data_IF_603515097879
#
_entry.id   IF_603515097879
#
_cell.length_a   1.000
_cell.length_b   1.000
_cell.length_c   1.000
_cell.angle_alpha   90.00
_cell.angle_beta   90.00
_cell.angle_gamma   90.00
#
_symmetry.space_group_name_H-M   'P 1'
#
loop_
_entity.id
_entity.type
_entity.pdbx_description
1 polymer ?
#
# COMPACT_ATOMS: atom_id res chain seq x y z
N UNK A 1 -1.38 -30.51 4.18
CA UNK A 1 -1.56 -29.79 2.96
C UNK A 1 -2.05 -28.18 3.64
N UNK A 2 -1.41 -26.91 3.35
CA UNK A 2 -1.76 -25.39 3.14
C UNK A 2 -2.31 -25.37 1.62
N UNK A 3 -3.32 -24.35 1.89
CA UNK A 3 -3.40 -23.76 0.42
C UNK A 3 -2.34 -22.57 0.46
N UNK A 4 -1.53 -22.26 -0.79
CA UNK A 4 -0.94 -21.63 -0.48
C UNK A 4 -0.51 -20.57 -2.25
N UNK A 5 -1.58 -21.23 -2.82
CA UNK A 5 -1.98 -20.50 -4.19
C UNK A 5 -3.65 -20.28 -4.30
N UNK A 6 -3.93 -18.97 -4.85
CA UNK A 6 -5.03 -18.77 -5.09
C UNK A 6 -5.85 -19.17 -6.26
N UNK A 7 -4.88 -20.01 -7.10
CA UNK A 7 -5.85 -20.81 -7.83
C UNK A 7 -6.57 -21.95 -7.64
N UNK A 8 -5.86 -22.47 -6.33
CA UNK A 8 -6.33 -23.80 -6.03
C UNK A 8 -6.97 -23.89 -5.06
N UNK A 9 -7.59 -22.62 -4.63
CA UNK A 9 -8.80 -21.91 -3.63
C UNK A 9 -9.79 -21.89 -3.92
N UNK A 10 -11.00 -21.81 -3.86
CA UNK A 10 -12.30 -21.36 -4.01
C UNK A 10 -12.20 -19.67 -3.33
N UNK A 11 -13.04 -18.86 -4.12
CA UNK A 11 -13.10 -17.40 -4.26
C UNK A 11 -14.37 -17.10 -2.33
N UNK A 12 -15.21 -18.27 -2.02
CA UNK A 12 -15.93 -18.48 -1.07
C UNK A 12 -14.97 -18.62 0.24
N UNK A 13 -14.01 -19.69 0.41
CA UNK A 13 -13.21 -20.25 1.13
C UNK A 13 -11.72 -19.41 1.28
N UNK A 14 -11.45 -18.14 0.23
CA UNK A 14 -10.29 -16.95 -0.03
C UNK A 14 -11.30 -16.05 0.89
N UNK A 15 -12.61 -15.79 0.78
CA UNK A 15 -13.01 -14.33 1.45
C UNK A 15 -13.17 -14.85 2.90
N UNK A 16 -13.15 -16.26 3.24
CA UNK A 16 -13.59 -16.59 5.08
C UNK A 16 -12.08 -16.21 5.73
N UNK A 17 -10.77 -16.38 4.44
CA UNK A 17 -9.39 -16.07 5.06
C UNK A 17 -9.19 -15.16 5.24
N UNK A 18 -9.75 -14.19 4.17
CA UNK A 18 -9.28 -12.46 4.27
C UNK A 18 -10.04 -11.91 5.20
N UNK A 19 -11.39 -12.43 5.86
CA UNK A 19 -11.82 -12.21 6.81
C UNK A 19 -11.37 -12.25 7.86
N UNK A 20 -10.43 -13.11 8.35
CA UNK A 20 -9.63 -13.52 9.62
C UNK A 20 -9.79 -15.40 9.94
N UNK A 21 -10.87 -16.06 8.91
CA UNK A 21 -10.23 -17.27 9.76
C UNK A 21 -9.10 -18.14 8.85
N UNK A 22 -8.34 -17.63 9.69
CA UNK A 22 -7.07 -18.69 8.90
C UNK A 22 -7.23 -20.10 8.90
N UNK A 23 -8.00 -20.99 9.88
CA UNK A 23 -8.18 -22.07 9.67
C UNK A 23 -8.50 -22.93 8.45
N UNK A 24 -8.85 -21.98 7.46
CA UNK A 24 -8.98 -22.33 5.90
C UNK A 24 -7.93 -22.21 5.57
N UNK A 25 -6.79 -21.79 5.86
CA UNK A 25 -5.57 -22.65 4.81
C UNK A 25 -5.58 -23.76 4.62
N UNK A 26 -6.33 -24.46 5.61
CA UNK A 26 -5.54 -25.96 5.87
C UNK A 26 -6.61 -26.51 5.13
N UNK A 27 -6.23 -27.75 3.99
CA UNK A 27 -6.80 -28.60 3.32
C UNK A 27 -6.89 -30.12 4.01
N UNK A 28 -5.51 -30.84 4.68
CA UNK A 28 -5.49 -31.59 5.31
C UNK A 28 -4.30 -31.08 6.59
N UNK A 29 -4.84 -32.17 7.72
CA UNK A 29 -3.40 -32.37 8.57
C UNK A 29 -3.19 -31.05 9.52
N UNK A 30 -2.64 -31.40 10.83
CA UNK A 30 -2.18 -30.19 11.81
C UNK A 30 -1.37 -29.18 11.70
N UNK A 31 -1.30 -28.24 12.10
CA UNK A 31 -0.52 -26.98 11.90
C UNK A 31 -0.61 -26.07 12.87
N UNK A 32 0.77 -25.33 13.26
CA UNK A 32 0.83 -24.69 13.84
C UNK A 32 0.41 -23.02 13.92
N UNK A 33 -0.24 -22.36 14.51
CA UNK A 33 -0.70 -21.12 14.44
C UNK A 33 -0.42 -20.40 12.99
N UNK A 34 1.45 -20.15 13.77
CA UNK A 34 2.48 -19.02 12.53
C UNK A 34 2.29 -19.68 11.29
N UNK A 35 2.35 -20.91 10.59
CA UNK A 35 2.25 -21.62 9.80
C UNK A 35 1.00 -20.81 9.03
N UNK A 36 -0.06 -21.24 9.64
CA UNK A 36 -2.26 -20.73 9.32
C UNK A 36 -1.55 -19.11 8.82
N UNK A 37 -0.87 -18.51 9.51
CA UNK A 37 -1.03 -16.99 9.86
C UNK A 37 0.34 -16.59 8.13
N UNK A 38 1.51 -17.89 7.90
CA UNK A 38 2.09 -17.05 6.92
C UNK A 38 1.36 -17.32 5.59
N UNK A 39 0.70 -18.57 5.61
CA UNK A 39 0.16 -19.16 4.44
C UNK A 39 -1.36 -18.22 3.95
N UNK A 40 -2.02 -17.39 4.95
CA UNK A 40 -3.09 -16.34 4.87
C UNK A 40 -2.50 -15.47 4.49
N UNK A 41 -1.42 -15.13 5.17
CA UNK A 41 -0.83 -13.61 4.73
C UNK A 41 -0.22 -13.81 3.49
N UNK A 42 0.24 -15.01 2.69
CA UNK A 42 0.78 -15.10 1.05
C UNK A 42 -0.43 -14.89 0.21
N UNK A 43 -1.54 -15.53 0.89
CA UNK A 43 -2.69 -15.22 -0.29
C UNK A 43 -3.34 -13.98 -0.46
N UNK A 44 -3.63 -13.48 1.25
CA UNK A 44 -3.58 -12.05 0.56
C UNK A 44 -3.06 -11.14 -0.04
N UNK A 45 -1.74 -11.16 -0.10
CA UNK A 45 -1.19 -10.59 -0.67
C UNK A 45 -0.79 -11.05 -2.19
N UNK A 46 -1.26 -12.01 -2.59
CA UNK A 46 -1.25 -12.43 -3.97
C UNK A 46 -2.90 -11.52 -4.51
N UNK A 47 -3.63 -11.96 -3.51
CA UNK A 47 -4.98 -11.26 -4.21
C UNK A 47 -5.13 -9.64 -4.37
N UNK A 48 -4.16 -9.07 -3.19
CA UNK A 48 -4.31 -7.59 -3.39
C UNK A 48 -3.50 -6.96 -4.44
N UNK A 49 -2.14 -7.97 -4.82
CA UNK A 49 -1.15 -7.77 -5.89
C UNK A 49 -1.79 -7.97 -7.24
N UNK A 50 -2.85 -8.67 -7.45
CA UNK A 50 -3.44 -9.23 -8.71
C UNK A 50 -4.67 -7.37 -8.57
N UNK A 51 -5.34 -7.04 -7.58
CA UNK A 51 -6.58 -6.34 -7.59
C UNK A 51 -6.11 -5.25 -8.00
N UNK A 52 -5.30 -5.18 -6.75
CA UNK A 52 -4.36 -3.18 -6.49
C UNK A 52 -3.12 -3.57 -7.04
N UNK A 53 -3.07 -4.01 -8.65
CA UNK A 53 -1.33 -3.68 -8.95
C UNK A 53 -0.86 -2.09 -9.50
N UNK A 54 -2.11 -1.16 -9.71
CA UNK A 54 -1.58 0.01 -9.37
C UNK A 54 -1.60 0.97 -8.05
N UNK A 55 -2.83 0.64 -7.22
CA UNK A 55 -3.49 1.39 -6.31
C UNK A 55 -2.86 1.02 -5.12
N UNK A 56 -2.73 -0.55 -5.05
CA UNK A 56 -1.37 -0.92 -3.92
C UNK A 56 -0.48 -0.43 -3.88
N UNK A 57 0.53 -0.54 -5.38
CA UNK A 57 1.45 -0.02 -5.19
C UNK A 57 2.03 1.12 -5.22
N UNK A 58 1.08 1.83 -5.57
CA UNK A 58 1.00 3.29 -5.21
C UNK A 58 0.81 3.62 -3.68
N UNK A 59 -0.43 3.16 -2.83
CA UNK A 59 -0.76 3.24 -1.25
C UNK A 59 0.89 2.70 -0.75
N UNK A 60 1.47 1.56 -1.14
CA UNK A 60 2.44 1.32 -0.54
C UNK A 60 3.50 1.95 -0.85
N UNK A 61 3.75 3.06 -2.12
CA UNK A 61 4.77 3.92 -2.08
C UNK A 61 4.18 4.97 -1.38
N UNK A 62 3.34 5.64 -1.19
CA UNK A 62 2.91 6.92 -0.76
C UNK A 62 3.14 6.84 0.93
N UNK A 63 2.85 5.32 1.25
CA UNK A 63 3.46 4.96 2.56
C UNK A 63 4.71 4.58 3.21
N UNK A 64 5.76 4.58 2.42
CA UNK A 64 6.81 4.08 2.31
C UNK A 64 7.24 5.66 1.93
N UNK A 65 7.26 6.90 1.44
CA UNK A 65 7.45 8.20 1.24
C UNK A 65 7.24 9.04 2.82
N UNK A 66 5.51 8.48 3.47
CA UNK A 66 5.44 8.88 4.82
C UNK A 66 6.56 8.64 5.39
N UNK A 67 6.70 7.84 5.42
CA UNK A 67 7.70 6.54 6.57
C UNK A 67 9.42 7.29 6.41
N UNK A 68 9.70 7.48 5.64
CA UNK A 68 10.84 8.24 4.90
C UNK A 68 11.11 9.53 5.51
N UNK A 69 9.62 10.45 5.46
CA UNK A 69 9.61 11.38 5.54
C UNK A 69 9.88 11.94 7.12
N UNK A 70 9.03 10.72 7.98
CA UNK A 70 8.76 10.95 9.36
C UNK A 70 9.92 10.35 10.16
N UNK A 71 10.81 9.27 9.45
CA UNK A 71 12.67 8.89 10.01
C UNK A 71 13.21 10.19 9.63
N UNK A 72 13.02 11.13 8.64
CA UNK A 72 14.31 11.50 8.50
C UNK A 72 14.33 13.14 9.68
N UNK A 73 12.46 13.33 9.23
CA UNK A 73 12.76 14.90 10.49
C UNK A 73 12.40 14.23 11.86
N UNK A 74 12.42 12.72 12.04
CA UNK A 74 13.16 12.37 13.90
C UNK A 74 14.46 12.55 13.70
N UNK A 75 15.61 12.09 12.53
CA UNK A 75 17.07 12.32 12.57
C UNK A 75 17.28 13.89 12.99
N UNK A 76 16.41 14.54 11.86
CA UNK A 76 17.00 16.36 12.53
C UNK A 76 16.42 16.94 13.58
N UNK A 77 15.27 16.42 14.26
CA UNK A 77 14.87 16.60 16.00
C UNK A 77 16.29 16.73 16.65
N UNK A 78 16.84 15.55 16.46
CA UNK A 78 18.11 14.80 17.32
C UNK A 78 19.54 16.12 16.64
N UNK A 79 19.26 15.66 15.55
CA UNK A 79 20.10 16.77 15.25
C UNK A 79 20.39 18.25 15.51
N UNK A 80 18.97 18.83 16.00
CA UNK A 80 18.57 20.28 16.12
C UNK A 80 19.29 20.23 17.95
N UNK A 81 18.95 18.95 18.67
CA UNK A 81 19.73 18.72 20.15
C UNK A 81 21.58 18.58 20.18
N UNK A 82 22.17 18.19 19.06
CA UNK A 82 23.61 17.84 18.92
C UNK A 82 23.79 19.17 18.79
N UNK A 83 23.31 20.37 17.86
CA UNK A 83 23.75 21.23 17.95
C UNK A 83 23.41 21.98 18.80
N UNK A 84 22.91 22.23 19.76
CA UNK A 84 22.59 23.12 21.22
C UNK A 84 23.65 22.47 22.10
N UNK A 85 24.29 21.21 22.03
CA UNK A 85 25.33 20.64 22.80
C UNK A 85 26.50 20.88 21.79
N UNK A 86 26.81 21.75 21.19
CA UNK A 86 28.09 21.83 19.96
C UNK A 86 28.51 20.53 19.63
N UNK A 87 28.01 19.53 19.34
CA UNK A 87 28.13 17.97 19.36
C UNK A 87 28.20 18.02 17.76
N UNK A 88 29.10 18.47 17.07
CA UNK A 88 29.04 18.76 15.20
C UNK A 88 29.26 17.16 14.90
N UNK A 89 29.73 16.41 15.72
CA UNK A 89 30.34 15.41 14.68
C UNK A 89 29.01 14.54 14.87
N UNK A 90 28.59 14.23 15.94
CA UNK A 90 27.07 13.38 15.48
C UNK A 90 25.92 13.91 14.67
N UNK A 91 26.24 15.46 14.53
CA UNK A 91 24.86 15.76 13.44
C UNK A 91 25.47 15.42 11.90
N UNK A 92 27.22 15.37 11.71
CA UNK A 92 27.55 15.28 10.46
C UNK A 92 27.38 13.68 10.23
N UNK A 93 27.37 12.47 11.69
CA UNK A 93 27.39 11.38 11.09
C UNK A 93 25.60 10.73 10.98
N UNK A 94 25.13 11.84 11.70
CA UNK A 94 23.26 11.22 11.23
C UNK A 94 23.11 11.98 9.53
N UNK A 95 23.85 12.91 9.18
CA UNK A 95 23.56 13.63 7.60
C UNK A 95 24.15 12.55 7.06
N UNK A 96 25.66 11.93 7.24
CA UNK A 96 26.11 10.96 6.46
C UNK A 96 25.27 9.88 5.79
N UNK A 97 24.50 9.42 7.13
CA UNK A 97 23.62 7.96 7.08
C UNK A 97 22.45 8.74 6.66
N UNK A 98 21.98 9.71 6.38
CA UNK A 98 20.97 10.38 5.49
C UNK A 98 21.34 10.20 4.29
N UNK A 99 22.33 10.83 3.16
CA UNK A 99 23.27 10.80 2.15
C UNK A 99 23.71 12.42 2.04
N UNK A 100 24.17 13.15 2.94
CA UNK A 100 24.06 14.33 3.09
C UNK A 100 25.82 14.72 3.70
N UNK A 101 26.36 14.78 2.93
CA UNK A 101 28.03 14.57 3.27
C UNK A 101 28.38 16.34 3.08
N UNK A 102 29.12 16.49 4.60
CA UNK A 102 30.01 17.68 4.72
C UNK A 102 31.45 17.68 5.44
N UNK A 103 31.90 18.75 5.27
CA UNK A 103 33.24 19.02 6.12
C UNK A 103 33.20 19.33 7.21
N UNK A 104 34.73 19.37 7.95
CA UNK A 104 35.15 20.06 9.35
C UNK A 104 33.99 21.19 9.76
N UNK A 105 33.75 22.12 9.19
CA UNK A 105 33.80 23.27 9.39
C UNK A 105 32.46 24.02 8.77
N UNK A 106 31.56 22.98 8.01
CA UNK A 106 30.43 23.47 7.46
C UNK A 106 29.70 23.51 8.31
N UNK A 107 29.33 23.49 9.77
CA UNK A 107 28.01 23.96 10.52
C UNK A 107 27.10 24.23 10.09
N UNK A 108 27.26 25.61 9.45
CA UNK A 108 26.27 26.39 8.86
C UNK A 108 25.39 25.57 7.56
N UNK A 109 26.65 25.61 6.94
CA UNK A 109 25.84 24.36 5.53
C UNK A 109 24.81 23.46 6.10
N UNK A 110 25.48 22.13 7.12
CA UNK A 110 24.60 21.44 8.11
C UNK A 110 23.17 22.12 8.60
N UNK A 111 22.93 23.18 9.00
CA UNK A 111 22.23 23.93 9.61
C UNK A 111 20.91 24.23 8.43
N UNK A 112 21.51 25.29 7.47
CA UNK A 112 20.80 25.18 6.19
C UNK A 112 19.85 24.04 5.36
N UNK A 113 20.60 23.42 5.00
CA UNK A 113 20.22 21.98 4.90
C UNK A 113 19.36 21.52 5.64
N UNK A 114 19.17 21.04 7.52
CA UNK A 114 18.22 20.58 7.57
C UNK A 114 17.42 21.26 7.75
N UNK A 115 17.01 22.83 8.00
CA UNK A 115 15.86 23.99 7.76
C UNK A 115 15.44 23.29 6.48
N UNK A 116 15.99 23.69 5.34
CA UNK A 116 15.40 23.65 4.33
C UNK A 116 14.37 22.44 3.62
N UNK A 117 15.56 20.99 4.11
CA UNK A 117 14.91 19.95 3.97
C UNK A 117 13.77 19.63 4.72
N UNK A 118 14.13 20.04 6.19
CA UNK A 118 12.49 20.26 7.28
C UNK A 118 11.44 21.00 6.79
N UNK A 119 11.41 21.68 5.97
CA UNK A 119 10.41 22.35 5.50
C UNK A 119 9.76 22.22 4.09
N UNK A 120 11.03 21.30 3.04
CA UNK A 120 10.05 20.71 1.97
C UNK A 120 9.29 19.27 2.33
N UNK A 121 10.14 18.60 3.39
CA UNK A 121 9.09 17.56 4.08
C UNK A 121 7.93 17.97 4.58
N UNK A 122 7.70 18.82 5.75
CA UNK A 122 6.32 19.10 6.47
C UNK A 122 5.43 19.78 4.90
N UNK A 123 6.27 20.21 4.23
CA UNK A 123 4.65 20.57 2.85
C UNK A 123 4.18 19.67 2.52
N UNK A 124 5.33 18.60 1.92
CA UNK A 124 5.19 17.17 1.23
C UNK A 124 4.05 16.49 1.98
N UNK A 125 4.85 16.20 3.09
CA UNK A 125 3.88 15.33 4.13
C UNK A 125 2.22 15.85 4.08
N UNK A 126 2.13 17.23 4.37
CA UNK A 126 0.35 17.71 4.64
C UNK A 126 -0.15 17.75 2.88
N UNK A 127 0.65 17.50 1.76
CA UNK A 127 -0.07 17.38 0.80
C UNK A 127 -0.37 16.11 0.54
N UNK A 128 0.33 14.85 1.13
CA UNK A 128 0.02 13.44 0.93
C UNK A 128 -1.10 13.05 2.17
N UNK A 129 -1.10 14.04 2.83
CA UNK A 129 -2.45 13.98 4.50
C UNK A 129 -3.42 14.39 3.71
N UNK A 130 -3.93 15.30 3.04
CA UNK A 130 -5.21 15.69 2.71
C UNK A 130 -5.82 14.89 1.40
N UNK A 131 -4.58 13.79 0.52
CA UNK A 131 -5.22 12.89 -0.38
C UNK A 131 -5.09 11.38 0.42
N UNK A 132 -5.46 11.74 1.65
CA UNK A 132 -5.71 10.28 2.24
C UNK A 132 -7.06 10.36 3.05
N UNK A 133 -7.84 11.60 3.27
CA UNK A 133 -8.75 11.69 3.56
C UNK A 133 -9.50 11.17 3.32
N UNK A 134 -9.99 11.60 2.38
CA UNK A 134 -11.29 11.07 0.47
C UNK A 134 -10.97 10.02 0.34
N UNK A 135 -10.12 8.72 1.18
CA UNK A 135 -10.30 7.34 0.76
C UNK A 135 -10.65 7.36 2.38
N UNK A 136 -12.18 6.90 2.38
CA UNK A 136 -12.94 6.24 3.58
C UNK A 136 -12.66 4.91 3.50
N UNK A 137 -11.82 4.51 4.00
CA UNK A 137 -11.67 3.40 4.28
C UNK A 137 -12.56 2.83 4.14
N UNK A 138 -13.19 1.88 3.52
CA UNK A 138 -14.17 1.15 2.94
C UNK A 138 -13.77 -0.45 3.58
N UNK A 139 -14.40 -0.76 4.29
CA UNK A 139 -14.30 -1.88 5.36
C UNK A 139 -14.50 -2.88 4.26
N UNK A 140 -13.46 -3.83 3.91
CA UNK A 140 -13.53 -5.09 3.40
C UNK A 140 -14.26 -6.41 3.62
N UNK A 141 -15.48 -6.11 4.36
CA UNK A 141 -16.02 -7.18 5.04
C UNK A 141 -17.20 -7.92 3.80
N UNK A 142 -17.87 -9.23 4.72
CA UNK A 142 -18.58 -10.01 3.34
C UNK A 142 -19.48 -9.20 2.60
N UNK A 143 -20.26 -8.28 3.03
CA UNK A 143 -20.63 -7.55 2.34
C UNK A 143 -19.98 -6.50 1.01
N UNK A 144 -19.10 -6.09 1.38
CA UNK A 144 -18.06 -5.78 0.22
C UNK A 144 -17.93 -6.53 -0.91
N UNK A 145 -17.49 -8.09 -0.72
CA UNK A 145 -17.02 -8.90 -1.78
C UNK A 145 -18.63 -8.71 -2.50
N UNK A 146 -19.30 -9.08 -1.74
CA UNK A 146 -20.98 -9.44 -2.49
C UNK A 146 -20.93 -8.11 -3.11
N UNK A 147 -20.85 -7.34 -3.24
CA UNK A 147 -21.09 -6.67 -3.92
C UNK A 147 -20.13 -6.16 -4.81
N UNK A 148 -19.08 -6.27 -4.29
CA UNK A 148 -17.85 -6.52 -5.94
C UNK A 148 -18.34 -7.24 -6.61
N UNK A 149 -18.27 -8.29 -5.93
CA UNK A 149 -18.66 -9.67 -7.40
C UNK A 149 -19.69 -9.17 -8.05
N UNK A 150 -21.42 -8.82 -7.17
CA UNK A 150 -22.17 -8.11 -8.48
C UNK A 150 -22.07 -6.64 -9.73
N UNK A 151 -20.68 -6.33 -9.27
CA UNK A 151 -20.39 -5.26 -9.83
C UNK A 151 -19.39 -5.96 -11.03
N UNK A 152 -18.93 -7.08 -10.66
CA UNK A 152 -17.96 -7.59 -11.75
C UNK A 152 -19.09 -8.47 -12.49
N UNK A 153 -20.13 -9.06 -11.89
CA UNK A 153 -20.77 -10.56 -12.65
C UNK A 153 -22.04 -8.97 -13.81
N UNK A 154 -21.94 -7.54 -13.40
CA UNK A 154 -22.97 -7.23 -13.90
C UNK A 154 -22.33 -6.59 -15.24
N UNK A 155 -20.79 -6.27 -14.67
CA UNK A 155 -20.01 -5.59 -16.02
C UNK A 155 -19.64 -6.76 -16.94
N UNK A 156 -19.15 -8.00 -16.33
CA UNK A 156 -18.98 -9.12 -17.72
C UNK A 156 -20.00 -9.68 -18.04
N UNK A 157 -21.04 -9.91 -17.67
CA UNK A 157 -22.37 -10.55 -17.95
C UNK A 157 -22.22 -12.11 -17.62
N UNK A 158 -21.44 -12.39 -17.15
CA UNK A 158 -21.01 -13.50 -16.13
C UNK A 158 -21.36 -13.79 -15.11
N UNK A 159 -21.98 -15.14 -14.64
CA UNK A 159 -22.52 -15.32 -13.16
C UNK A 159 -21.51 -16.38 -12.87
N UNK A 160 -20.77 -15.44 -11.31
CA UNK A 160 -19.80 -15.68 -10.89
C UNK A 160 -20.32 -16.98 -9.23
N UNK A 161 -20.25 -18.20 -9.43
CA UNK A 161 -20.25 -18.73 -8.09
C UNK A 161 -19.20 -19.07 -7.39
N UNK A 162 -19.40 -18.51 -6.34
CA UNK A 162 -18.04 -18.51 -5.24
C UNK A 162 -17.22 -20.13 -4.74
N UNK A 163 -18.27 -20.81 -5.07
CA UNK A 163 -17.48 -22.18 -4.72
C UNK A 163 -17.02 -22.99 -5.37
N UNK A 164 -17.07 -22.34 -7.29
CA UNK A 164 -16.34 -23.22 -8.03
C UNK A 164 -15.66 -22.35 -8.53
N UNK A 165 -15.56 -21.04 -8.61
CA UNK A 165 -14.58 -19.80 -9.37
C UNK A 165 -13.27 -20.05 -8.14
N UNK A 166 -11.94 -19.78 -9.13
CA UNK A 166 -10.67 -19.92 -7.66
C UNK A 166 -11.01 -18.20 -7.53
N UNK A 167 -10.10 -17.86 -6.08
CA UNK A 167 -9.57 -16.79 -6.30
C UNK A 167 -9.00 -16.15 -7.42
N UNK A 168 -8.11 -16.49 -7.75
CA UNK A 168 -7.34 -16.32 -8.52
C UNK A 168 -7.79 -15.60 -9.65
N UNK A 169 -9.10 -16.43 -10.56
CA UNK A 169 -9.63 -16.20 -11.76
C UNK A 169 -10.53 -14.69 -11.15
N UNK A 170 -11.07 -14.87 -10.41
CA UNK A 170 -12.23 -13.24 -9.68
C UNK A 170 -11.34 -12.42 -9.31
N UNK A 171 -10.12 -12.34 -8.81
CA UNK A 171 -8.92 -10.96 -8.41
C UNK A 171 -8.69 -10.15 -9.89
N UNK A 172 -8.34 -11.54 -11.13
CA UNK A 172 -7.98 -10.60 -12.60
C UNK A 172 -9.86 -10.05 -13.03
N UNK A 173 -10.97 -10.73 -12.84
CA UNK A 173 -11.77 -10.47 -13.55
C UNK A 173 -12.13 -8.48 -12.31
N UNK A 174 -12.06 -8.27 -11.30
CA UNK A 174 -11.91 -7.36 -10.48
C UNK A 174 -10.84 -6.44 -11.53
N UNK A 175 -9.59 -6.66 -11.02
CA UNK A 175 -8.84 -6.10 -12.35
C UNK A 175 -8.95 -5.48 -13.82
N UNK A 176 -9.53 -6.19 -14.23
CA UNK A 176 -9.96 -6.30 -15.55
C UNK A 176 -10.94 -4.74 -15.48
N UNK A 177 -12.10 -5.30 -14.89
CA UNK A 177 -13.37 -4.42 -15.15
C UNK A 177 -12.64 -3.20 -14.38
N UNK A 178 -11.50 -3.46 -13.50
CA UNK A 178 -11.57 -1.75 -12.97
C UNK A 178 -10.43 -0.80 -13.90
N UNK A 179 -9.74 -1.95 -14.53
CA UNK A 179 -8.58 -1.56 -15.81
C UNK A 179 -9.45 -0.56 -16.93
N UNK A 180 -10.68 -1.25 -17.59
CA UNK A 180 -11.40 -0.57 -18.20
C UNK A 180 -12.33 0.43 -17.87
N UNK A 181 -12.85 0.45 -16.98
CA UNK A 181 -13.24 1.68 -16.00
C UNK A 181 -12.94 3.07 -16.16
N UNK A 182 -11.05 2.64 -15.29
CA UNK A 182 -10.32 3.12 -15.67
C UNK A 182 -10.20 3.94 -17.03
N UNK A 183 -9.95 2.89 -18.16
CA UNK A 183 -9.87 3.65 -19.45
C UNK A 183 -10.90 4.19 -19.82
N UNK A 184 -12.16 4.19 -19.80
CA UNK A 184 -13.45 5.37 -20.04
C UNK A 184 -12.80 6.50 -19.32
N UNK A 185 -12.90 6.49 -18.11
CA UNK A 185 -12.31 7.46 -17.41
C UNK A 185 -11.76 8.39 -18.07
N UNK A 186 -10.65 7.87 -18.44
CA UNK A 186 -9.33 8.83 -19.66
C UNK A 186 -9.82 9.15 -20.82
N UNK A 187 -10.49 8.35 -21.41
CA UNK A 187 -11.01 9.01 -22.50
C UNK A 187 -11.94 10.14 -23.10
N UNK A 188 -13.02 9.77 -21.78
CA UNK A 188 -13.62 11.07 -21.49
C UNK A 188 -13.35 12.46 -20.99
N UNK A 189 -12.38 11.79 -20.11
CA UNK A 189 -11.27 13.77 -19.77
C UNK A 189 -10.24 14.16 -20.85
N UNK A 190 -10.40 13.28 -21.74
CA UNK A 190 -9.63 13.32 -23.55
C UNK A 190 -10.67 14.18 -24.04
N UNK A 191 -11.80 13.55 -24.63
CA UNK A 191 -12.60 14.36 -25.23
C UNK A 191 -12.96 15.87 -24.75
N UNK A 192 -13.08 15.68 -23.50
CA UNK A 192 -13.64 16.83 -23.09
C UNK A 192 -12.55 18.20 -23.02
N UNK A 193 -11.13 17.82 -23.27
CA UNK A 193 -10.96 18.40 -23.44
C UNK A 193 -10.23 19.39 -24.83
N UNK A 194 -10.45 18.32 -26.32
CA UNK A 194 -10.37 18.78 -27.45
C UNK A 194 -12.25 19.43 -27.84
N UNK A 195 -12.97 19.43 -27.30
CA UNK A 195 -14.40 20.30 -27.98
C UNK A 195 -13.93 21.41 -27.69
N UNK A 196 -13.69 22.32 -27.75
CA UNK A 196 -13.90 23.51 -28.58
C UNK A 196 -14.02 24.02 -29.90
#
# INVERSE_FOLDING_TARGET
MLYEDLNKISLSRFIDIFLGNIDKVIVKGQYSQKEKEEASEKLCNEYLSIVGGKDMQALINKRNEILKIHMRMCCFERCSLFMELGEWDEVRNIMDALGYSFKDSEHDKMRSRIESVSASDKYRLAKLQEHSDNSGRTKMDREYFIRERVAVMSHIKMHIDENTFSAKEYAYLVKNMCEEINAKIRSTKSNNRYGK
#
